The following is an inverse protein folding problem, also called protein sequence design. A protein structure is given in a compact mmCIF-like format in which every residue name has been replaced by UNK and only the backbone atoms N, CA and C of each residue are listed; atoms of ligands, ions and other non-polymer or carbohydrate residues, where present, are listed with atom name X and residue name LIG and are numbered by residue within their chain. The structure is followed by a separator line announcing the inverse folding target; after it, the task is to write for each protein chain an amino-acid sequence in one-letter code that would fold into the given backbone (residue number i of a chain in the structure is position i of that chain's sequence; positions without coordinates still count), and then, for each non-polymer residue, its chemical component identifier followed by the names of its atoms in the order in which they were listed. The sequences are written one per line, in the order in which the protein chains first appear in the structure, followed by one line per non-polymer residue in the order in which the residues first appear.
data_IF_844043058033
#
_entry.id   IF_844043058033
#
_cell.length_a   1.000
_cell.length_b   1.000
_cell.length_c   1.000
_cell.angle_alpha   90.00
_cell.angle_beta   90.00
_cell.angle_gamma   90.00
#
_symmetry.space_group_name_H-M   'P 1'
#
loop_
_entity.id
_entity.type
_entity.pdbx_description
1 polymer ?
#
# COMPACT_ATOMS: atom_id res chain seq x y z
N UNK A 1 -6.29 -25.53 20.06
CA UNK A 1 -6.80 -25.35 18.46
C UNK A 1 -6.55 -23.83 18.16
N UNK A 2 -5.83 -23.59 17.15
CA UNK A 2 -6.31 -22.38 16.44
C UNK A 2 -7.80 -22.63 15.95
N UNK A 3 -9.35 -21.49 16.66
CA UNK A 3 -9.97 -21.26 15.36
C UNK A 3 -9.44 -20.50 14.33
N UNK A 4 -10.02 -21.39 13.35
CA UNK A 4 -9.31 -20.81 11.32
C UNK A 4 -9.90 -19.28 11.62
N UNK A 5 -9.03 -18.46 11.08
CA UNK A 5 -8.90 -17.35 11.46
C UNK A 5 -9.70 -16.97 9.52
N UNK A 6 -10.75 -16.49 9.83
CA UNK A 6 -11.06 -15.92 8.46
C UNK A 6 -11.02 -14.00 8.01
N UNK A 7 -11.05 -13.96 6.94
CA UNK A 7 -11.10 -12.76 6.80
C UNK A 7 -12.51 -12.29 6.40
N UNK A 8 -13.24 -10.69 7.16
CA UNK A 8 -14.05 -10.38 6.64
C UNK A 8 -14.48 -9.08 5.95
N UNK A 9 -15.46 -8.33 4.83
CA UNK A 9 -15.63 -7.12 4.36
C UNK A 9 -16.21 -6.21 4.73
N UNK A 10 -15.74 -5.06 5.53
CA UNK A 10 -16.94 -4.54 5.90
C UNK A 10 -17.12 -3.00 4.86
N UNK A 11 -17.91 -2.82 4.75
CA UNK A 11 -18.56 -1.63 3.73
C UNK A 11 -18.42 -0.06 4.41
N UNK A 12 -17.49 0.47 4.04
CA UNK A 12 -17.15 1.73 4.40
C UNK A 12 -17.80 3.21 3.36
N UNK A 13 -18.16 4.19 4.19
CA UNK A 13 -18.28 5.06 3.60
C UNK A 13 -17.05 5.91 3.01
N UNK A 14 -16.57 6.02 1.19
CA UNK A 14 -15.44 6.22 1.11
C UNK A 14 -14.84 7.20 1.36
N UNK A 15 -13.66 7.27 1.68
CA UNK A 15 -12.76 8.17 2.49
C UNK A 15 -12.42 7.94 3.49
N UNK A 16 -13.49 7.44 4.19
CA UNK A 16 -13.46 7.41 5.88
C UNK A 16 -12.75 5.49 6.60
N UNK A 17 -11.89 4.78 5.26
CA UNK A 17 -11.23 3.77 5.71
C UNK A 17 -10.50 3.85 7.01
N UNK A 18 -9.87 4.76 6.88
CA UNK A 18 -8.86 4.17 7.92
C UNK A 18 -9.27 4.90 9.20
N UNK A 19 -10.79 5.84 9.10
CA UNK A 19 -11.55 6.17 10.49
C UNK A 19 -11.86 5.19 11.15
N UNK A 20 -12.48 4.67 10.25
CA UNK A 20 -13.55 3.03 10.62
C UNK A 20 -12.34 2.20 11.11
N UNK A 21 -11.03 2.11 10.40
CA UNK A 21 -10.28 0.93 10.85
C UNK A 21 -9.90 1.27 11.85
N UNK A 22 -9.37 2.68 12.74
CA UNK A 22 -9.07 3.13 13.90
C UNK A 22 -9.77 2.83 15.00
N UNK A 23 -11.20 3.27 14.76
CA UNK A 23 -12.25 3.17 15.49
C UNK A 23 -12.88 1.36 15.80
N UNK A 24 -12.40 0.38 15.04
CA UNK A 24 -12.46 -0.69 14.91
C UNK A 24 -11.39 -1.06 16.38
N UNK A 25 -10.32 -1.03 15.53
CA UNK A 25 -9.47 -0.81 16.53
C UNK A 25 -9.65 -0.83 17.83
N UNK A 26 -9.90 0.68 18.13
CA UNK A 26 -10.25 1.35 19.80
C UNK A 26 -11.31 0.42 20.32
N UNK A 27 -12.71 -0.44 19.69
CA UNK A 27 -13.81 -0.61 20.13
C UNK A 27 -13.26 -2.23 20.74
N UNK A 28 -12.57 -2.90 19.90
CA UNK A 28 -11.87 -4.40 19.63
C UNK A 28 -11.11 -4.54 21.32
N UNK A 29 -10.13 -3.43 21.09
CA UNK A 29 -9.95 -3.38 22.78
C UNK A 29 -10.74 -3.11 23.71
N UNK A 30 -11.51 -2.32 23.84
CA UNK A 30 -12.42 -1.86 24.62
C UNK A 30 -13.52 -3.05 24.96
N UNK A 31 -14.03 -3.61 24.52
CA UNK A 31 -14.99 -4.55 24.50
C UNK A 31 -14.30 -6.07 24.12
N UNK A 32 -13.38 -6.52 24.39
CA UNK A 32 -11.73 -7.32 24.23
C UNK A 32 -12.83 -8.38 22.96
N UNK A 33 -13.28 -7.84 21.77
CA UNK A 33 -13.39 -9.09 21.02
C UNK A 33 -12.45 -9.13 20.49
N UNK A 34 -12.52 -10.43 20.25
CA UNK A 34 -11.60 -11.04 19.17
C UNK A 34 -11.56 -10.94 17.88
N UNK A 35 -10.80 -9.78 17.41
CA UNK A 35 -10.37 -9.23 16.43
C UNK A 35 -9.19 -9.36 16.02
N UNK A 36 -8.25 -9.89 15.32
CA UNK A 36 -6.89 -10.45 15.13
C UNK A 36 -6.20 -9.06 14.49
N UNK A 37 -6.75 -8.43 13.15
CA UNK A 37 -6.04 -7.87 12.65
C UNK A 37 -7.10 -6.59 11.82
N UNK A 38 -6.90 -5.59 11.09
CA UNK A 38 -7.24 -4.62 10.20
C UNK A 38 -6.69 -4.46 9.21
N UNK A 39 -6.80 -4.22 8.17
CA UNK A 39 -6.71 -3.66 6.95
C UNK A 39 -7.24 -2.98 6.38
N UNK A 40 -6.83 -1.37 6.11
CA UNK A 40 -7.59 -0.24 5.14
C UNK A 40 -6.62 -0.11 3.89
N UNK A 41 -6.97 -0.90 2.69
CA UNK A 41 -5.84 -0.67 1.62
C UNK A 41 -5.82 0.54 0.83
N UNK A 42 -4.93 1.41 0.46
CA UNK A 42 -5.65 2.62 0.27
C UNK A 42 -5.94 2.22 -1.62
N UNK A 43 -5.97 1.16 -2.08
CA UNK A 43 -6.35 0.49 -3.20
C UNK A 43 -7.56 0.22 -3.16
N UNK A 44 -8.24 -0.25 -1.38
CA UNK A 44 -9.65 -0.88 -1.81
C UNK A 44 -10.80 0.40 -1.10
N UNK A 45 -11.06 1.24 -1.76
CA UNK A 45 -12.15 2.40 -1.73
C UNK A 45 -12.98 1.68 -1.33
N UNK A 46 -13.84 1.85 -0.12
CA UNK A 46 -15.28 1.93 0.11
C UNK A 46 -15.05 0.96 1.43
N UNK A 47 -14.27 -0.17 1.87
CA UNK A 47 -14.00 -1.12 2.04
C UNK A 47 -12.59 -1.47 3.02
N UNK A 48 -12.52 -1.70 3.78
CA UNK A 48 -12.15 -2.54 5.31
C UNK A 48 -11.97 -4.09 5.50
N UNK A 49 -11.08 -4.73 5.23
CA UNK A 49 -10.31 -5.96 5.78
C UNK A 49 -10.41 -6.22 7.20
N UNK A 50 -10.95 -7.29 8.03
CA UNK A 50 -10.63 -7.85 8.98
C UNK A 50 -10.65 -8.91 9.23
N UNK A 51 -9.90 -9.43 10.12
CA UNK A 51 -9.63 -11.06 10.31
C UNK A 51 -10.34 -10.63 12.23
N UNK A 52 -10.94 -12.25 11.95
CA UNK A 52 -11.97 -12.76 13.03
C UNK A 52 -11.99 -13.87 13.08
N UNK A 53 -11.96 -14.78 13.66
CA UNK A 53 -12.71 -16.46 14.13
C UNK A 53 -14.35 -16.26 13.46
N UNK A 54 -15.07 -15.75 14.06
CA UNK A 54 -16.69 -15.83 13.22
C UNK A 54 -16.67 -14.38 12.89
N UNK A 55 -18.02 -14.48 11.71
CA UNK A 55 -18.70 -12.40 11.23
C UNK A 55 -19.42 -12.09 12.56
N UNK A 56 -20.13 -12.63 13.48
CA UNK A 56 -20.90 -11.92 14.61
C UNK A 56 -19.61 -10.93 15.38
N UNK A 57 -18.59 -11.90 15.65
CA UNK A 57 -17.73 -10.37 16.40
C UNK A 57 -17.77 -8.98 15.34
N UNK A 58 -17.32 -9.10 14.19
CA UNK A 58 -17.37 -7.85 13.31
C UNK A 58 -18.12 -7.55 13.04
N UNK A 59 -19.49 -8.05 13.22
CA UNK A 59 -21.37 -7.18 13.33
C UNK A 59 -20.99 -6.49 14.26
N UNK A 60 -20.96 -7.11 15.78
CA UNK A 60 -21.15 -6.50 16.65
C UNK A 60 -19.78 -5.19 17.05
N UNK A 61 -18.82 -5.16 16.52
CA UNK A 61 -17.77 -4.36 16.24
C UNK A 61 -18.41 -3.04 15.83
N UNK A 62 -19.08 -2.94 14.21
CA UNK A 62 -19.68 -1.94 13.45
C UNK A 62 -20.89 -1.07 13.88
N UNK A 63 -21.40 -2.09 15.16
CA UNK A 63 -23.02 -1.33 15.63
C UNK A 63 -22.21 0.08 15.73
N UNK A 64 -21.17 0.45 16.46
CA UNK A 64 -21.19 1.47 17.12
C UNK A 64 -20.32 2.65 16.55
N UNK A 65 -19.34 1.53 14.95
CA UNK A 65 -18.32 2.21 14.29
C UNK A 65 -18.93 3.66 13.24
N UNK A 66 -18.52 4.77 13.36
CA UNK A 66 -19.25 5.81 12.29
C UNK A 66 -18.69 5.32 11.16
N UNK A 67 -19.06 5.65 10.15
CA UNK A 67 -19.07 5.37 8.78
C UNK A 67 -18.77 3.74 8.31
N UNK A 68 -18.97 2.74 9.29
CA UNK A 68 -18.97 1.33 8.76
C UNK A 68 -20.79 1.64 8.80
N UNK A 69 -20.61 0.91 7.24
CA UNK A 69 -21.90 0.38 6.58
C UNK A 69 -22.67 -0.71 6.76
N UNK A 70 -22.00 -1.65 6.75
CA UNK A 70 -22.09 -3.17 6.52
C UNK A 70 -21.28 -4.48 6.23
N UNK A 71 -21.44 -5.58 7.16
CA UNK A 71 -20.88 -6.66 6.91
C UNK A 71 -21.02 -7.33 5.52
N UNK A 72 -20.33 -7.12 4.59
CA UNK A 72 -20.43 -8.22 2.88
C UNK A 72 -20.63 -9.37 3.42
N UNK A 73 -21.70 -10.57 2.80
CA UNK A 73 -21.34 -11.56 3.12
C UNK A 73 -20.46 -12.42 2.21
N UNK A 74 -20.18 -13.08 3.39
CA UNK A 74 -18.90 -14.81 2.76
C UNK A 74 -17.79 -13.86 3.73
N UNK A 75 -16.51 -14.25 3.11
CA UNK A 75 -15.39 -14.45 4.09
C UNK A 75 -14.28 -14.64 3.10
N UNK A 76 -12.96 -14.47 3.19
CA UNK A 76 -12.09 -14.37 2.06
C UNK A 76 -10.58 -14.74 3.15
N UNK A 77 -9.90 -15.44 2.11
CA UNK A 77 -8.46 -15.85 2.98
C UNK A 77 -7.36 -15.25 2.97
N UNK A 78 -6.66 -15.24 3.78
CA UNK A 78 -5.03 -14.73 3.29
C UNK A 78 -5.18 -15.09 2.15
N UNK A 79 -4.52 -15.72 1.58
CA UNK A 79 -4.20 -15.75 -0.09
C UNK A 79 -5.02 -15.18 -0.92
N UNK A 80 -6.05 -14.75 -0.81
CA UNK A 80 -7.10 -13.98 -1.46
C UNK A 80 -6.72 -12.70 -1.30
N UNK A 81 -6.57 -12.36 -0.09
CA UNK A 81 -5.97 -10.69 0.09
C UNK A 81 -4.20 -10.03 -0.06
N UNK A 82 -3.89 -12.03 -0.17
CA UNK A 82 -2.08 -11.08 -0.43
C UNK A 82 -1.33 -10.27 -0.93
N UNK A 83 -2.32 -9.77 -2.14
CA UNK A 83 -1.58 -8.98 -2.84
C UNK A 83 -1.99 -7.38 -2.36
N UNK A 84 -2.68 -7.02 -1.08
CA UNK A 84 -3.00 -6.20 -0.80
C UNK A 84 -1.95 -6.17 0.46
N UNK A 85 -0.85 -7.26 0.84
CA UNK A 85 0.03 -7.35 2.08
C UNK A 85 1.69 -7.05 1.54
N UNK A 86 1.45 -7.52 0.62
CA UNK A 86 3.11 -7.42 -0.28
C UNK A 86 2.94 -5.93 -0.54
N UNK A 87 4.07 -5.57 0.24
CA UNK A 87 4.96 -4.47 -0.20
C UNK A 87 5.22 -4.01 -1.70
N UNK A 88 4.83 -2.85 -2.54
CA UNK A 88 5.01 -2.74 -3.80
C UNK A 88 6.26 -2.04 -3.71
N UNK A 89 7.14 -3.07 -4.91
CA UNK A 89 8.74 -2.26 -5.04
C UNK A 89 8.61 -0.87 -5.42
N UNK A 90 9.45 -0.01 -4.96
CA UNK A 90 9.75 1.47 -4.69
C UNK A 90 9.90 1.91 -6.35
N UNK A 91 10.10 1.28 -7.24
CA UNK A 91 10.82 1.12 -8.48
C UNK A 91 9.61 0.65 -9.57
N UNK A 92 8.44 0.55 -8.58
CA UNK A 92 7.01 0.53 -9.81
C UNK A 92 6.91 1.55 -10.25
N UNK A 93 6.65 1.62 -11.50
CA UNK A 93 6.12 2.53 -12.64
C UNK A 93 7.29 3.40 -12.85
N UNK A 94 8.55 3.29 -12.26
CA UNK A 94 9.91 3.38 -13.01
C UNK A 94 10.04 2.63 -14.25
N UNK A 95 10.25 3.11 -15.72
CA UNK A 95 10.48 2.66 -16.82
C UNK A 95 11.88 2.79 -17.48
N UNK A 96 12.52 2.13 -17.69
CA UNK A 96 13.50 2.30 -19.15
C UNK A 96 13.94 3.45 -19.73
N UNK A 97 14.67 4.58 -20.08
CA UNK A 97 14.10 5.61 -20.91
C UNK A 97 13.32 6.56 -19.99
N UNK A 98 12.85 6.49 -19.04
CA UNK A 98 12.00 7.48 -18.34
C UNK A 98 12.97 8.63 -17.73
N UNK A 99 12.76 9.77 -17.88
CA UNK A 99 13.13 11.30 -17.35
C UNK A 99 12.67 12.08 -15.83
N UNK A 100 13.80 11.33 -14.87
CA UNK A 100 13.59 11.67 -13.58
C UNK A 100 14.38 12.74 -12.80
N UNK A 101 13.76 13.03 -11.48
CA UNK A 101 14.56 14.41 -11.40
C UNK A 101 15.13 13.78 -9.75
N UNK A 102 16.84 13.97 -9.32
CA UNK A 102 16.90 13.09 -7.84
C UNK A 102 16.29 14.15 -6.65
N UNK A 103 15.94 13.57 -5.59
CA UNK A 103 15.29 14.29 -5.26
C UNK A 103 16.29 14.04 -3.61
N UNK A 104 17.41 13.23 -3.13
CA UNK A 104 18.30 13.06 -2.30
C UNK A 104 19.76 13.82 -2.71
N UNK A 105 20.74 14.36 -1.46
CA UNK A 105 21.86 14.85 -2.02
C UNK A 105 22.63 13.68 -2.43
N UNK A 106 23.94 13.42 -2.89
CA UNK A 106 24.49 14.79 -3.30
C UNK A 106 23.87 15.63 -4.67
N UNK A 107 22.97 14.29 -5.44
CA UNK A 107 22.18 14.90 -6.92
C UNK A 107 20.95 15.74 -6.76
N UNK A 108 20.50 15.99 -5.75
CA UNK A 108 19.43 16.87 -5.56
C UNK A 108 19.15 17.89 -6.35
N UNK A 109 17.82 17.53 -7.00
CA UNK A 109 17.63 18.55 -8.67
C UNK A 109 18.20 18.37 -9.59
N UNK A 110 18.90 17.11 -9.57
CA UNK A 110 19.42 17.39 -11.24
C UNK A 110 18.56 16.24 -11.43
N UNK A 111 18.70 16.15 -13.42
CA UNK A 111 17.58 15.44 -13.91
C UNK A 111 18.74 14.59 -14.34
N UNK A 112 17.68 13.46 -14.87
CA UNK A 112 18.19 12.08 -15.53
C UNK A 112 17.59 11.25 -16.43
N UNK A 113 18.21 10.31 -16.98
CA UNK A 113 17.11 9.54 -17.81
C UNK A 113 17.69 7.87 -17.30
N UNK A 114 16.73 7.10 -16.94
CA UNK A 114 16.62 5.56 -16.57
C UNK A 114 17.53 4.71 -17.64
N UNK A 115 18.31 4.40 -17.13
CA UNK A 115 19.15 3.12 -18.03
C UNK A 115 18.62 1.87 -17.68
N UNK A 116 18.48 1.48 -16.53
CA UNK A 116 18.38 0.13 -15.98
C UNK A 116 17.54 0.38 -14.70
N UNK A 117 15.78 -0.25 -14.39
CA UNK A 117 15.37 -1.08 -13.25
C UNK A 117 16.29 -2.17 -12.87
N UNK A 118 16.33 -2.26 -11.58
CA UNK A 118 16.46 -3.50 -10.80
C UNK A 118 14.98 -3.23 -9.58
N UNK A 119 14.16 -4.12 -9.69
CA UNK A 119 13.23 -4.37 -8.86
C UNK A 119 13.28 -4.86 -7.83
N UNK A 120 14.39 -6.06 -7.68
CA UNK A 120 14.77 -6.92 -6.94
C UNK A 120 15.20 -6.46 -5.48
N UNK A 121 16.20 -5.16 -6.30
CA UNK A 121 17.34 -4.60 -5.33
C UNK A 121 16.35 -2.88 -4.89
N UNK A 122 15.60 -2.81 -5.70
CA UNK A 122 14.71 -1.05 -5.45
C UNK A 122 15.56 0.10 -6.04
N UNK A 123 16.77 -0.47 -6.86
CA UNK A 123 17.29 0.90 -7.45
C UNK A 123 17.60 0.78 -8.74
N UNK A 124 17.68 1.74 -9.14
CA UNK A 124 17.87 2.26 -10.81
C UNK A 124 19.26 2.95 -10.87
N UNK A 125 19.79 2.81 -11.89
CA UNK A 125 20.80 2.83 -12.94
C UNK A 125 20.25 4.21 -14.05
N UNK A 126 20.80 5.34 -13.38
CA UNK A 126 20.70 6.55 -14.53
C UNK A 126 21.60 7.12 -14.54
N UNK A 127 21.75 8.04 -15.75
CA UNK A 127 22.81 8.63 -16.31
C UNK A 127 21.95 10.67 -16.52
N UNK A 128 22.92 11.42 -16.02
CA UNK A 128 22.81 12.54 -15.46
C UNK A 128 22.91 13.38 -16.83
N UNK A 129 21.94 14.25 -16.94
CA UNK A 129 21.86 15.20 -18.11
C UNK A 129 23.16 15.74 -18.53
N UNK A 130 23.21 17.15 -17.41
CA UNK A 130 24.45 17.77 -17.32
C UNK A 130 25.75 17.39 -16.82
N UNK A 131 26.10 16.07 -17.20
CA UNK A 131 27.38 15.13 -16.59
C UNK A 131 27.97 15.63 -18.24
N UNK A 132 29.37 16.11 -18.15
CA UNK A 132 30.12 16.40 -19.38
C UNK A 132 30.53 14.85 -19.64
N UNK A 133 30.48 13.61 -18.77
CA UNK A 133 31.10 12.46 -19.26
C UNK A 133 29.82 11.44 -18.66
N UNK A 134 28.98 10.86 -19.29
CA UNK A 134 27.82 10.44 -19.45
C UNK A 134 27.89 8.95 -18.19
N UNK A 135 28.17 8.73 -16.95
CA UNK A 135 28.48 8.12 -15.90
C UNK A 135 27.29 7.45 -15.51
N UNK A 136 26.68 6.07 -15.92
CA UNK A 136 25.92 5.72 -14.76
C UNK A 136 26.01 5.56 -13.55
N UNK A 137 25.03 5.97 -12.88
CA UNK A 137 24.94 6.23 -11.55
C UNK A 137 23.73 5.30 -11.00
N UNK A 138 23.79 4.28 -9.94
CA UNK A 138 23.11 3.62 -9.29
C UNK A 138 22.36 4.18 -8.08
N UNK A 139 21.30 4.24 -8.12
CA UNK A 139 20.34 5.10 -6.77
C UNK A 139 19.16 4.50 -6.06
N UNK A 140 18.47 4.31 -5.45
CA UNK A 140 17.55 4.01 -4.86
C UNK A 140 16.41 4.45 -5.70
N UNK A 141 15.40 4.12 -5.64
CA UNK A 141 13.91 4.00 -6.93
C UNK A 141 13.10 5.56 -5.41
N UNK A 142 13.34 5.56 -4.75
CA UNK A 142 12.46 6.19 -3.60
C UNK A 142 13.45 7.52 -3.40
N UNK A 143 14.53 7.86 -4.46
CA UNK A 143 15.12 8.81 -4.65
C UNK A 143 14.96 9.93 -5.54
N UNK A 144 14.10 9.14 -6.06
CA UNK A 144 13.96 10.05 -7.47
C UNK A 144 11.95 10.26 -7.70
N UNK A 145 11.98 11.79 -8.66
CA UNK A 145 10.60 12.17 -8.91
C UNK A 145 10.22 11.89 -10.76
N UNK A 146 9.82 10.70 -11.12
CA UNK A 146 9.37 10.75 -12.54
C UNK A 146 8.78 12.05 -12.72
N UNK A 147 9.01 12.81 -13.95
CA UNK A 147 8.96 14.02 -14.70
C UNK A 147 8.00 13.84 -15.84
N UNK A 148 8.65 12.42 -16.80
CA UNK A 148 8.23 12.61 -18.29
C UNK A 148 8.19 11.21 -18.13
N UNK A 149 7.03 10.67 -18.91
CA UNK A 149 7.27 8.63 -19.12
C UNK A 149 6.63 9.29 -20.51
N UNK A 150 7.88 8.65 -21.10
CA UNK A 150 8.34 8.55 -22.46
C UNK A 150 6.47 7.77 -23.00
N UNK A 151 5.78 9.38 -23.67
CA UNK A 151 4.74 8.38 -24.17
C UNK A 151 5.47 8.58 -25.42
N UNK A 152 5.39 7.39 -26.04
CA UNK A 152 5.30 7.74 -27.24
C UNK A 152 3.92 8.00 -28.52
#
# INVERSE_FOLDING_TARGET
MSEDSQIFVIKTTANQERSVATALARISKKEKLDIRAILAPDELKGYVLVEAPRSGIVELAIQTVPHARALVKGSSTVAEIEHFLKPKPIVTGIKEGAIIEVTSVPFKGEKARVKRVDEGREEITVELFDAVVPIPITIRGDTVRVLKKDND
#
